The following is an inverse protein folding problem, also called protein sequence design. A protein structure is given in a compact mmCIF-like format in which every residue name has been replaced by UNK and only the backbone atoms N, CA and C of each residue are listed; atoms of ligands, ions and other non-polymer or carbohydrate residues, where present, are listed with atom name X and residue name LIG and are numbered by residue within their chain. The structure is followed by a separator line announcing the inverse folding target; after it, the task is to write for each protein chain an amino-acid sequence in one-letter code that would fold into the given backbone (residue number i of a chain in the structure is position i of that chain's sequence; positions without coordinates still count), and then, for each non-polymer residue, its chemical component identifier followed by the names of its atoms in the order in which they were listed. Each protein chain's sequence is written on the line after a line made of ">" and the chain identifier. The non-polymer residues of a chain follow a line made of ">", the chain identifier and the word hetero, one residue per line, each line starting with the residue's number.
data_IF_296768568840
#
_entry.id   IF_296768568840
#
_cell.length_a   1.000
_cell.length_b   1.000
_cell.length_c   1.000
_cell.angle_alpha   90.00
_cell.angle_beta   90.00
_cell.angle_gamma   90.00
#
_symmetry.space_group_name_H-M   'P 1'
#
loop_
_entity.id
_entity.type
_entity.pdbx_description
1 polymer ?
#
# COMPACT_ATOMS: atom_id res chain seq x y z
N UNK A 1 38.60 -0.47 17.58
CA UNK A 1 37.62 -0.21 16.95
C UNK A 1 35.81 -0.80 16.89
N UNK A 2 34.97 0.13 17.16
CA UNK A 2 33.79 -0.32 17.40
C UNK A 2 32.88 -0.05 16.48
N UNK A 3 32.59 -1.27 15.28
CA UNK A 3 32.11 -1.63 14.71
C UNK A 3 30.56 -1.75 14.87
N UNK A 4 30.22 -0.98 15.06
CA UNK A 4 28.31 -0.88 15.02
C UNK A 4 27.67 -1.32 13.68
N UNK A 5 27.48 -2.58 14.19
CA UNK A 5 26.72 -2.93 12.24
C UNK A 5 25.16 -2.64 12.39
N UNK A 6 24.56 -1.99 11.68
CA UNK A 6 22.98 -1.98 11.72
C UNK A 6 22.35 -3.02 11.29
N UNK A 7 23.20 -3.69 10.53
CA UNK A 7 22.84 -5.23 10.02
C UNK A 7 23.57 -6.21 10.07
N UNK A 8 22.78 -7.60 10.17
CA UNK A 8 23.27 -8.45 10.09
C UNK A 8 24.45 -9.04 8.93
N UNK A 9 24.08 -8.67 7.91
CA UNK A 9 24.94 -9.15 6.43
C UNK A 9 25.82 -8.12 6.83
N UNK A 10 25.75 -6.95 7.35
CA UNK A 10 27.07 -5.80 7.55
C UNK A 10 27.96 -6.56 8.41
N UNK A 11 27.41 -7.12 9.69
CA UNK A 11 28.26 -7.73 10.10
C UNK A 11 29.32 -9.13 9.40
N UNK A 12 28.36 -9.98 8.74
CA UNK A 12 28.86 -11.06 7.83
C UNK A 12 30.01 -10.40 6.54
N UNK A 13 29.60 -9.08 5.77
CA UNK A 13 30.66 -8.12 4.97
C UNK A 13 31.79 -8.23 5.81
N UNK A 14 32.05 -7.60 7.37
CA UNK A 14 33.25 -7.68 7.79
C UNK A 14 33.97 -8.61 8.23
N UNK A 15 33.43 -9.81 8.31
CA UNK A 15 33.45 -11.17 8.83
C UNK A 15 34.58 -11.75 7.48
N UNK A 16 34.05 -11.45 6.34
CA UNK A 16 34.65 -11.90 4.83
C UNK A 16 34.55 -13.39 4.76
N UNK A 17 33.44 -14.29 5.49
CA UNK A 17 33.03 -15.75 4.88
C UNK A 17 31.65 -15.18 3.84
N UNK A 18 32.22 -15.76 3.02
CA UNK A 18 31.17 -15.26 1.87
C UNK A 18 30.07 -16.95 1.92
N UNK A 19 30.72 -17.97 2.32
CA UNK A 19 29.93 -18.97 1.72
C UNK A 19 28.75 -18.86 3.09
N UNK A 20 28.92 -18.55 4.81
CA UNK A 20 28.50 -18.00 5.83
C UNK A 20 27.29 -16.97 5.63
N UNK A 21 27.86 -15.89 4.28
CA UNK A 21 27.00 -15.44 4.06
C UNK A 21 25.69 -15.39 3.04
N UNK A 22 26.45 -16.10 1.92
CA UNK A 22 25.68 -16.73 1.23
C UNK A 22 24.28 -17.60 1.62
N UNK A 23 25.00 -18.56 2.90
CA UNK A 23 23.73 -19.24 3.70
C UNK A 23 22.93 -18.61 4.64
N UNK A 24 23.32 -17.28 4.66
CA UNK A 24 22.68 -15.92 5.93
C UNK A 24 21.74 -15.47 4.99
N UNK A 25 22.01 -15.11 3.68
CA UNK A 25 21.10 -14.35 2.80
C UNK A 25 20.17 -15.29 2.36
N UNK A 26 20.32 -16.57 2.03
CA UNK A 26 19.37 -17.73 1.62
C UNK A 26 18.20 -17.70 2.77
N UNK A 27 18.63 -18.36 3.76
CA UNK A 27 17.84 -18.74 5.39
C UNK A 27 17.10 -17.44 5.34
N UNK A 28 17.65 -15.76 4.98
CA UNK A 28 16.34 -14.64 5.43
C UNK A 28 15.53 -14.56 4.49
N UNK A 29 15.85 -15.47 3.20
CA UNK A 29 14.85 -14.79 1.67
C UNK A 29 13.64 -15.95 1.59
N UNK A 30 14.24 -16.97 2.12
CA UNK A 30 13.21 -18.25 3.28
C UNK A 30 12.61 -17.82 4.18
N UNK A 31 12.16 -16.89 4.50
CA UNK A 31 12.36 -16.64 6.04
C UNK A 31 11.05 -15.54 5.93
N UNK A 32 10.62 -14.55 5.07
CA UNK A 32 10.46 -13.28 4.79
C UNK A 32 8.92 -12.95 5.33
N UNK A 33 8.11 -14.02 4.87
CA UNK A 33 6.80 -13.84 5.45
C UNK A 33 6.51 -14.46 6.86
N UNK A 34 7.36 -15.30 7.24
CA UNK A 34 7.30 -15.66 8.72
C UNK A 34 7.70 -14.51 9.58
N UNK A 35 8.80 -14.06 8.70
CA UNK A 35 9.40 -13.03 9.93
C UNK A 35 8.50 -11.84 9.94
N UNK A 36 7.38 -11.12 9.12
CA UNK A 36 6.27 -10.14 9.05
C UNK A 36 5.33 -10.96 9.76
N UNK A 37 5.12 -12.07 9.65
CA UNK A 37 4.16 -12.61 10.91
C UNK A 37 4.42 -12.48 12.20
N UNK A 38 5.86 -13.18 12.86
CA UNK A 38 5.90 -12.65 13.88
C UNK A 38 6.10 -11.22 14.35
N UNK A 39 6.46 -10.20 13.46
CA UNK A 39 7.00 -8.98 13.58
C UNK A 39 5.22 -8.36 13.88
N UNK A 40 4.53 -8.37 13.03
CA UNK A 40 3.14 -8.23 13.24
C UNK A 40 2.34 -8.92 14.73
N UNK A 41 3.36 -9.87 14.76
CA UNK A 41 2.14 -10.46 16.67
C UNK A 41 3.07 -9.47 17.43
N UNK A 42 4.44 -8.92 17.01
CA UNK A 42 4.72 -8.53 18.46
C UNK A 42 4.61 -7.20 18.43
N UNK A 43 4.44 -6.77 17.30
CA UNK A 43 3.61 -5.11 18.02
C UNK A 43 2.19 -4.82 18.09
N UNK A 44 1.79 -5.93 18.20
CA UNK A 44 0.12 -6.32 18.81
C UNK A 44 0.28 -6.83 19.92
N UNK A 45 1.49 -6.75 20.78
CA UNK A 45 1.75 -7.74 22.10
C UNK A 45 1.00 -9.28 22.57
N UNK A 46 0.78 -9.96 21.12
CA UNK A 46 0.38 -11.05 20.66
C UNK A 46 0.99 -12.17 21.21
N UNK A 47 1.09 -13.37 21.93
CA UNK A 47 2.07 -14.13 22.72
C UNK A 47 1.85 -15.19 21.65
N UNK A 48 2.78 -16.14 21.45
CA UNK A 48 2.54 -17.44 20.60
C UNK A 48 1.54 -18.37 21.34
N UNK A 49 1.56 -18.64 22.76
CA UNK A 49 0.11 -19.41 23.31
C UNK A 49 -1.36 -18.61 23.12
N UNK A 50 -1.42 -17.07 23.06
CA UNK A 50 -2.74 -16.29 22.00
C UNK A 50 -3.27 -17.17 21.28
N UNK A 51 -1.78 -16.62 20.42
CA UNK A 51 -2.10 -17.66 18.50
C UNK A 51 -2.46 -18.75 18.52
N UNK A 52 -1.85 -19.68 19.44
CA UNK A 52 -2.01 -21.37 19.49
C UNK A 52 -3.56 -21.27 20.17
N UNK A 53 -4.00 -21.06 21.29
CA UNK A 53 -5.69 -20.59 21.76
C UNK A 53 -6.40 -20.20 20.30
N UNK A 54 -6.67 -19.35 19.69
CA UNK A 54 -7.37 -18.78 18.84
C UNK A 54 -7.07 -19.49 17.88
N UNK A 55 -6.28 -19.94 17.58
CA UNK A 55 -5.91 -21.38 16.40
C UNK A 55 -6.41 -22.60 16.37
N UNK A 56 -6.65 -22.75 17.67
CA UNK A 56 -7.02 -24.17 18.50
C UNK A 56 -5.99 -25.44 18.66
N UNK A 57 -4.97 -24.60 18.37
CA UNK A 57 -3.81 -25.53 17.72
C UNK A 57 -2.74 -25.51 19.58
N UNK A 58 -1.69 -26.43 19.43
CA UNK A 58 -0.71 -26.40 20.59
C UNK A 58 0.20 -24.88 20.22
N UNK A 59 0.76 -24.27 21.21
CA UNK A 59 2.15 -23.21 21.22
C UNK A 59 3.04 -23.84 20.75
N UNK A 60 3.64 -25.32 20.67
CA UNK A 60 4.26 -26.09 19.90
C UNK A 60 4.36 -26.08 18.77
N UNK A 61 3.35 -25.92 17.69
CA UNK A 61 2.56 -26.07 16.49
C UNK A 61 3.09 -24.83 16.29
N UNK A 62 2.76 -23.84 16.64
CA UNK A 62 2.90 -22.35 16.43
C UNK A 62 4.54 -21.85 16.81
N UNK A 63 5.10 -22.47 17.72
CA UNK A 63 6.53 -22.21 17.52
C UNK A 63 7.09 -23.07 16.63
N UNK A 64 6.98 -24.23 15.81
CA UNK A 64 7.25 -24.71 14.89
C UNK A 64 7.10 -24.08 13.58
N UNK A 65 5.73 -23.57 13.49
CA UNK A 65 5.31 -22.38 12.28
C UNK A 65 6.52 -21.02 12.16
N UNK A 66 6.99 -20.23 13.15
CA UNK A 66 7.73 -19.39 13.32
C UNK A 66 8.90 -20.05 13.42
N UNK A 67 9.92 -20.75 13.60
CA UNK A 67 10.65 -21.47 12.93
C UNK A 67 10.86 -22.06 11.38
N UNK A 68 9.58 -21.97 11.64
CA UNK A 68 9.54 -22.90 9.35
C UNK A 68 10.38 -21.74 8.79
N UNK A 69 10.08 -22.72 6.94
CA UNK A 69 10.33 -21.57 6.00
C UNK A 69 8.73 -21.31 5.52
N UNK A 70 8.81 -20.12 4.43
CA UNK A 70 8.05 -19.35 4.00
C UNK A 70 7.04 -20.24 3.09
N UNK A 71 7.83 -21.38 2.68
CA UNK A 71 7.21 -22.50 1.64
C UNK A 71 6.31 -23.82 2.41
N UNK A 72 6.55 -24.18 3.80
CA UNK A 72 5.80 -24.63 4.59
C UNK A 72 4.74 -23.77 5.22
N UNK A 73 4.45 -22.73 4.56
CA UNK A 73 3.07 -22.15 5.33
C UNK A 73 2.07 -22.62 4.20
N UNK A 74 0.72 -23.01 5.03
CA UNK A 74 -0.33 -23.01 4.26
C UNK A 74 -1.26 -21.38 4.34
N UNK A 75 -1.95 -21.11 3.14
CA UNK A 75 -2.61 -20.02 2.92
C UNK A 75 -4.04 -20.02 4.40
N UNK A 76 -3.90 -21.14 4.71
CA UNK A 76 -5.16 -21.42 6.06
C UNK A 76 -3.87 -20.95 7.46
N UNK A 77 -3.06 -20.83 7.35
CA UNK A 77 -2.11 -20.80 8.71
C UNK A 77 -1.95 -19.60 8.40
N UNK A 78 -1.80 -18.65 7.32
CA UNK A 78 -1.04 -17.14 7.29
C UNK A 78 -2.41 -16.14 7.94
N UNK A 79 -3.78 -16.67 7.12
CA UNK A 79 -5.05 -15.98 7.20
C UNK A 79 -5.61 -16.37 9.14
N UNK A 80 -5.01 -17.67 9.15
CA UNK A 80 -5.63 -17.64 10.99
C UNK A 80 -4.98 -16.73 11.74
N UNK A 81 -3.27 -16.55 11.64
CA UNK A 81 -2.58 -16.23 12.24
C UNK A 81 -2.92 -14.38 12.17
N UNK A 82 -3.05 -14.33 11.44
CA UNK A 82 -3.25 -12.82 11.05
C UNK A 82 -4.30 -12.25 11.71
N UNK A 83 -5.54 -13.22 11.66
CA UNK A 83 -7.04 -12.97 12.44
C UNK A 83 -6.51 -13.05 13.88
N UNK A 84 -5.85 -13.50 14.40
CA UNK A 84 -5.71 -13.68 15.63
C UNK A 84 -4.64 -11.93 16.13
N UNK A 85 -4.30 -11.39 15.36
CA UNK A 85 -3.47 -10.17 15.37
C UNK A 85 -4.23 -9.29 15.05
N UNK A 86 -5.86 -9.52 14.89
CA UNK A 86 -6.67 -8.28 14.21
C UNK A 86 -6.49 -8.25 12.64
N UNK A 87 -5.97 -8.68 11.60
CA UNK A 87 -5.79 -8.37 10.86
C UNK A 87 -6.85 -9.35 9.88
N UNK A 88 -7.27 -8.71 8.33
CA UNK A 88 -7.89 -9.65 7.48
C UNK A 88 -6.71 -10.08 6.27
N UNK A 89 -6.66 -11.55 6.15
CA UNK A 89 -5.71 -11.84 5.08
C UNK A 89 -6.67 -11.86 3.76
N UNK A 90 -6.11 -11.14 2.39
CA UNK A 90 -6.32 -11.18 0.85
C UNK A 90 -5.58 -11.34 0.36
N UNK A 91 -6.01 -12.45 -0.75
CA UNK A 91 -4.58 -12.75 -1.97
C UNK A 91 -5.14 -12.21 -3.23
N UNK A 92 -4.63 -11.48 -3.91
CA UNK A 92 -5.20 -10.90 -5.21
C UNK A 92 -4.21 -11.75 -6.23
N UNK A 93 -4.76 -12.59 -7.44
CA UNK A 93 -4.34 -13.15 -8.65
C UNK A 93 -4.54 -12.00 -9.30
N UNK A 94 -3.24 -11.76 -10.24
CA UNK A 94 -2.96 -10.85 -11.40
C UNK A 94 -2.68 -11.46 -12.49
N UNK A 95 -3.49 -11.39 -13.75
CA UNK A 95 -2.51 -12.43 -15.13
C UNK A 95 -1.03 -11.83 -15.15
N UNK A 96 -0.89 -12.30 -15.46
CA UNK A 96 1.33 -11.61 -15.79
C UNK A 96 1.28 -11.13 -17.03
N UNK A 97 -0.06 -11.40 -17.49
CA UNK A 97 0.25 -10.35 -19.03
C UNK A 97 -0.77 -9.07 -19.14
N UNK A 98 -0.96 -8.87 -17.49
CA UNK A 98 -1.30 -7.30 -17.62
C UNK A 98 -0.15 -6.38 -18.03
N UNK A 99 -0.49 -5.57 -18.43
CA UNK A 99 0.32 -3.83 -18.34
C UNK A 99 0.39 -3.55 -17.11
N UNK A 100 1.26 -2.22 -17.52
CA UNK A 100 0.63 -1.37 -15.69
C UNK A 100 0.10 -0.56 -15.85
N UNK A 101 -0.94 -0.15 -17.33
CA UNK A 101 -2.11 0.08 -17.27
C UNK A 101 -3.29 -0.43 -17.11
N UNK A 102 -3.08 -2.06 -17.50
CA UNK A 102 -4.07 -2.89 -17.03
C UNK A 102 -4.05 -2.96 -15.00
N UNK A 103 -2.88 -3.01 -14.52
CA UNK A 103 -2.77 -3.33 -13.58
C UNK A 103 -3.66 -1.53 -12.63
N UNK A 104 -3.30 -0.58 -13.11
CA UNK A 104 -3.77 0.81 -12.91
C UNK A 104 -5.45 0.55 -12.83
N UNK A 105 -5.96 0.26 -13.93
CA UNK A 105 -7.27 -0.16 -14.23
C UNK A 105 -7.71 -0.87 -12.94
N UNK A 106 -7.15 -2.14 -12.58
CA UNK A 106 -7.59 -2.90 -11.63
C UNK A 106 -7.54 -2.47 -10.63
N UNK A 107 -7.04 -1.50 -9.78
CA UNK A 107 -6.54 -1.18 -8.48
C UNK A 107 -7.56 0.26 -8.33
N UNK A 108 -7.98 0.68 -9.87
CA UNK A 108 -9.15 1.81 -9.99
C UNK A 108 -10.75 1.14 -9.57
N UNK A 109 -10.97 -0.05 -10.76
CA UNK A 109 -11.85 -0.68 -9.90
C UNK A 109 -11.96 -1.18 -8.68
N UNK A 110 -10.91 -1.43 -7.96
CA UNK A 110 -11.22 -2.51 -6.46
C UNK A 110 -11.55 -0.89 -5.91
N UNK A 111 -10.71 0.37 -5.98
CA UNK A 111 -11.77 1.27 -5.10
C UNK A 111 -13.30 1.65 -5.20
N UNK A 112 -13.47 1.46 -6.50
CA UNK A 112 -15.33 1.85 -6.48
C UNK A 112 -15.90 0.69 -5.98
N UNK A 113 -15.26 -0.57 -6.10
CA UNK A 113 -16.14 -1.70 -5.64
C UNK A 113 -15.93 -1.71 -3.93
N UNK A 114 -15.05 -0.99 -3.31
CA UNK A 114 -14.87 -0.57 -2.19
C UNK A 114 -16.33 0.53 -1.40
N UNK A 115 -15.95 1.88 -2.17
CA UNK A 115 -16.65 2.42 -2.17
C UNK A 115 -18.17 2.54 -2.03
N UNK A 116 -18.66 1.64 -3.11
CA UNK A 116 -19.94 0.69 -3.46
C UNK A 116 -20.14 -0.43 -2.13
N UNK A 117 -19.39 -0.55 -1.74
CA UNK A 117 -19.67 -1.75 -0.04
C UNK A 117 -20.36 -0.64 0.52
N UNK A 118 -19.20 0.36 1.10
CA UNK A 118 -19.44 1.60 1.67
C UNK A 118 -20.65 1.85 1.80
N UNK A 119 -21.11 2.50 0.55
CA UNK A 119 -22.44 3.09 0.36
C UNK A 119 -23.78 1.82 0.55
N UNK A 120 -23.44 0.49 0.53
CA UNK A 120 -24.55 -1.11 0.90
C UNK A 120 -24.37 -1.07 2.66
N UNK A 121 -23.57 -0.68 2.96
CA UNK A 121 -23.02 -0.84 4.32
C UNK A 121 -23.63 0.50 5.19
N UNK A 122 -23.72 1.64 4.89
CA UNK A 122 -24.28 2.63 5.52
C UNK A 122 -25.83 3.15 5.07
N UNK A 123 -26.50 2.38 3.90
CA UNK A 123 -27.86 2.48 3.75
C UNK A 123 -28.98 2.36 5.10
N UNK A 124 -29.77 3.58 5.43
CA UNK A 124 -30.55 3.66 6.29
C UNK A 124 -30.24 3.96 7.31
N UNK A 125 -28.89 4.08 7.86
CA UNK A 125 -27.98 4.97 9.09
C UNK A 125 -27.56 6.35 8.49
N UNK A 126 -28.44 7.32 8.95
CA UNK A 126 -28.02 8.73 8.18
C UNK A 126 -26.15 8.91 9.04
N UNK A 127 -25.88 8.39 10.61
CA UNK A 127 -24.91 8.68 10.47
C UNK A 127 -23.65 8.14 9.93
N UNK A 128 -24.28 7.22 9.25
CA UNK A 128 -23.04 6.33 8.28
C UNK A 128 -23.07 7.05 6.80
N UNK A 129 -24.19 7.16 6.75
CA UNK A 129 -24.63 8.01 4.90
C UNK A 129 -23.22 9.16 4.81
N UNK A 130 -24.27 10.12 6.12
CA UNK A 130 -23.21 11.03 6.41
C UNK A 130 -21.89 10.93 6.20
N UNK A 131 -21.07 9.76 6.85
CA UNK A 131 -19.88 9.75 7.36
C UNK A 131 -19.61 8.63 5.54
N UNK A 132 -19.88 7.91 5.10
CA UNK A 132 -19.73 7.64 4.01
C UNK A 132 -19.61 8.50 2.50
N UNK A 133 -20.54 9.63 2.95
CA UNK A 133 -20.33 10.84 1.43
C UNK A 133 -19.14 11.48 2.05
N UNK A 134 -18.64 12.10 3.12
CA UNK A 134 -17.39 12.75 3.50
C UNK A 134 -16.30 11.57 2.85
N UNK A 135 -16.15 10.50 3.00
CA UNK A 135 -14.86 9.81 2.77
C UNK A 135 -15.04 9.46 1.10
N UNK A 136 -16.10 9.45 0.49
CA UNK A 136 -16.05 9.66 -1.04
C UNK A 136 -15.29 10.97 -1.53
N UNK A 137 -15.73 11.88 -1.41
CA UNK A 137 -15.04 13.48 -1.47
C UNK A 137 -13.86 13.85 -1.23
N UNK A 138 -13.31 12.88 0.31
CA UNK A 138 -11.63 12.90 0.67
C UNK A 138 -11.09 11.54 -0.57
N UNK A 139 -11.56 10.34 -0.69
CA UNK A 139 -11.11 9.82 -1.59
C UNK A 139 -10.89 10.13 -2.88
N UNK A 140 -11.90 11.14 -3.72
CA UNK A 140 -11.83 11.85 -5.10
C UNK A 140 -10.45 12.92 -4.86
N UNK A 141 -10.42 13.24 -3.37
CA UNK A 141 -9.61 14.26 -3.67
C UNK A 141 -8.17 14.04 -3.69
N UNK A 142 -7.79 12.77 -2.73
CA UNK A 142 -6.45 12.12 -2.45
C UNK A 142 -6.10 11.41 -3.86
N UNK A 143 -6.98 10.87 -4.56
CA UNK A 143 -6.69 10.45 -6.16
C UNK A 143 -6.27 11.52 -6.88
N UNK A 144 -6.88 12.36 -7.22
CA UNK A 144 -6.25 13.54 -7.64
C UNK A 144 -5.28 14.27 -7.54
N UNK A 145 -5.31 14.78 -6.38
CA UNK A 145 -3.41 14.73 -5.79
C UNK A 145 -2.72 14.02 -6.05
N UNK A 146 -2.46 12.22 -5.82
CA UNK A 146 -1.83 11.63 -6.09
C UNK A 146 -1.23 11.42 -7.85
N UNK A 147 -2.43 11.82 -8.47
CA UNK A 147 -2.30 11.27 -10.00
C UNK A 147 -1.59 12.69 -10.60
N UNK A 148 -2.03 13.90 -10.03
CA UNK A 148 -1.43 15.03 -9.71
C UNK A 148 -0.05 14.93 -9.83
N UNK A 149 0.34 14.53 -9.11
CA UNK A 149 1.95 14.76 -8.28
C UNK A 149 2.65 13.89 -9.07
N UNK A 150 2.05 12.48 -9.16
CA UNK A 150 2.34 12.01 -10.26
C UNK A 150 2.65 12.21 -11.75
N UNK A 151 1.40 13.02 -12.21
CA UNK A 151 1.68 13.51 -13.56
C UNK A 151 2.71 14.71 -14.03
N UNK A 152 2.98 15.90 -12.95
CA UNK A 152 3.78 16.71 -13.11
C UNK A 152 5.28 15.70 -13.39
N UNK A 153 5.67 14.93 -13.30
CA UNK A 153 6.92 14.28 -13.48
C UNK A 153 7.42 13.92 -14.51
N UNK A 154 5.86 14.05 -15.45
CA UNK A 154 6.45 14.10 -16.66
C UNK A 154 6.72 15.39 -17.65
N UNK A 155 7.62 15.89 -17.73
CA UNK A 155 7.89 17.32 -18.71
C UNK A 155 6.93 17.83 -19.24
N UNK A 156 6.00 17.31 -20.42
CA UNK A 156 5.20 17.29 -21.46
C UNK A 156 4.11 17.62 -20.48
N UNK A 157 3.69 16.73 -19.57
CA UNK A 157 2.16 17.20 -18.64
C UNK A 157 2.49 18.77 -17.93
N UNK A 158 3.28 18.61 -17.22
CA UNK A 158 3.89 19.66 -16.51
C UNK A 158 3.93 21.10 -17.42
N UNK A 159 4.86 20.88 -18.48
CA UNK A 159 4.27 22.34 -19.47
C UNK A 159 2.98 22.72 -19.78
N UNK A 160 2.12 21.32 -20.00
CA UNK A 160 0.50 21.61 -19.92
C UNK A 160 -0.44 22.41 -18.96
N UNK A 161 0.28 21.60 -17.67
CA UNK A 161 -0.61 21.96 -16.68
C UNK A 161 -0.51 23.60 -16.48
N UNK A 162 0.83 23.94 -16.59
CA UNK A 162 0.97 25.26 -16.13
C UNK A 162 0.79 26.17 -17.43
N UNK A 163 -0.04 26.01 -18.67
CA UNK A 163 -0.19 26.37 -19.33
C UNK A 163 -2.02 26.68 -19.73
N UNK A 164 -2.93 25.89 -18.81
CA UNK A 164 -3.82 25.47 -18.54
C UNK A 164 -4.18 26.45 -17.35
N UNK A 165 -3.35 26.50 -16.51
CA UNK A 165 -3.47 27.37 -14.99
C UNK A 165 -3.16 28.98 -15.51
N UNK A 166 -2.38 29.09 -16.59
CA UNK A 166 -1.99 31.01 -16.84
C UNK A 166 -2.99 30.91 -17.71
N UNK A 167 -3.95 30.03 -18.23
CA UNK A 167 -4.76 30.78 -19.50
C UNK A 167 -6.58 30.83 -18.49
N UNK A 168 -6.36 30.18 -17.11
CA UNK A 168 -7.88 30.32 -16.22
C UNK A 168 -7.70 31.34 -15.39
N UNK A 169 -6.31 31.92 -15.24
CA UNK A 169 -6.51 32.68 -14.18
C UNK A 169 -5.84 34.58 -15.09
N UNK A 170 -6.75 35.42 -15.18
CA UNK A 170 -6.58 36.61 -15.49
C UNK A 170 -6.40 37.16 -14.20
N UNK A 171 -5.47 37.18 -13.42
CA UNK A 171 -5.31 37.79 -12.00
C UNK A 171 -3.95 37.21 -11.71
N UNK A 172 -2.94 38.21 -11.19
CA UNK A 172 -1.73 37.80 -10.90
C UNK A 172 -0.62 36.86 -10.34
N UNK A 173 0.62 36.47 -11.27
CA UNK A 173 1.78 35.81 -11.01
C UNK A 173 1.47 35.41 -9.51
N UNK A 174 1.43 34.25 -9.09
CA UNK A 174 2.31 33.88 -7.46
C UNK A 174 3.97 33.23 -8.14
N UNK A 175 4.89 33.97 -7.25
CA UNK A 175 6.08 33.39 -6.90
C UNK A 175 6.19 31.73 -6.62
N UNK A 176 7.42 31.05 -7.30
CA UNK A 176 8.14 29.69 -6.80
C UNK A 176 7.66 29.40 -5.71
N UNK A 177 6.51 28.90 -5.42
CA UNK A 177 5.87 28.23 -3.84
C UNK A 177 4.59 27.18 -4.16
N UNK A 178 4.67 25.61 -4.36
CA UNK A 178 3.48 24.80 -3.92
C UNK A 178 2.68 25.21 -3.93
N UNK A 179 1.40 26.11 -4.95
CA UNK A 179 0.21 26.65 -4.96
C UNK A 179 -0.41 25.37 -5.75
N UNK A 180 -0.81 24.19 -5.08
CA UNK A 180 -2.37 23.24 -5.38
C UNK A 180 -3.08 22.82 -3.99
N UNK A 181 -3.42 23.95 -3.14
CA UNK A 181 -4.03 23.74 -1.99
C UNK A 181 -5.60 24.09 -1.87
N UNK A 182 -5.35 25.42 -2.56
CA UNK A 182 -6.93 26.19 -2.49
C UNK A 182 -7.62 26.79 -3.38
N UNK A 183 -7.56 26.17 -4.73
CA UNK A 183 -8.15 26.37 -5.93
C UNK A 183 -8.27 25.66 -7.01
N UNK A 184 -9.37 24.32 -6.93
CA UNK A 184 -9.63 23.37 -7.74
C UNK A 184 -11.20 23.62 -7.09
N UNK A 185 -12.18 24.48 -8.19
CA UNK A 185 -13.12 25.08 -8.15
C UNK A 185 -13.47 24.16 -9.54
N UNK A 186 -15.05 23.78 -9.40
CA UNK A 186 -15.93 22.80 -9.80
C UNK A 186 -16.40 22.86 -11.29
N UNK A 187 -15.01 23.13 -12.27
CA UNK A 187 -14.94 22.88 -13.49
C UNK A 187 -14.27 22.19 -14.10
N UNK A 188 -13.94 21.03 -14.17
CA UNK A 188 -13.47 19.80 -15.30
C UNK A 188 -14.43 19.43 -16.29
N UNK A 189 -14.55 20.07 -17.17
CA UNK A 189 -15.74 19.18 -17.86
C UNK A 189 -15.00 18.54 -19.15
N UNK A 190 -15.34 17.16 -19.48
CA UNK A 190 -15.16 16.18 -20.15
C UNK A 190 -13.98 16.71 -21.35
N UNK A 191 -13.98 17.99 -22.32
CA UNK A 191 -13.16 18.54 -22.91
C UNK A 191 -11.74 19.19 -22.81
N UNK A 192 -11.49 19.02 -21.05
CA UNK A 192 -10.51 19.57 -20.59
C UNK A 192 -9.24 18.14 -20.90
N UNK A 193 -10.08 16.81 -20.84
CA UNK A 193 -9.52 15.81 -20.62
C UNK A 193 -8.84 15.22 -21.75
N UNK A 194 -9.11 15.27 -22.85
CA UNK A 194 -9.30 14.60 -24.09
C UNK A 194 -7.69 15.79 -24.23
N UNK A 195 -7.48 16.71 -24.31
CA UNK A 195 -6.61 17.77 -24.58
C UNK A 195 -5.15 17.01 -23.68
N UNK A 196 -5.27 16.51 -22.53
CA UNK A 196 -4.69 15.78 -21.75
C UNK A 196 -3.57 14.64 -22.19
N UNK A 197 -4.41 13.36 -23.03
CA UNK A 197 -4.02 12.37 -23.56
C UNK A 197 -3.70 12.85 -24.86
N UNK A 198 -3.56 13.99 -25.69
CA UNK A 198 -3.07 13.69 -26.81
C UNK A 198 -1.39 14.17 -27.16
N UNK A 199 -0.52 13.51 -25.98
CA UNK A 199 0.69 13.94 -25.98
C UNK A 199 1.17 12.27 -26.81
#
# INVERSE_FOLDING_TARGET
>A
MNTQSNSVLELLDAIGDESLKEDAVERISERSIISDLIALRATHDVSQSDIAEKMGCTQSRVSKLERGIDSDLRLSDIAAYMACCGYTFSAHMIPSSWTLMDKIKHHAFQIVNELETMCKLSKGDEVMEAGAARSHVETLTNLVKLVLESAVKIPCVETRLSEMIRKSGSGTAPSTRPLLTSQIDDGVRESKIEALIDC
#
